data_IF_901536743038
#
_entry.id   IF_901536743038
#
_cell.length_a   1.000
_cell.length_b   1.000
_cell.length_c   1.000
_cell.angle_alpha   90.00
_cell.angle_beta   90.00
_cell.angle_gamma   90.00
#
_symmetry.space_group_name_H-M   'P 1'
#
loop_
_entity.id
_entity.type
_entity.pdbx_description
1 polymer ?
#
# COMPACT_ATOMS: atom_id res chain seq x y z
N UNK A 1 5.94 -40.99 6.54
CA UNK A 1 6.08 -40.01 5.24
C UNK A 1 4.96 -38.98 5.65
N UNK A 2 5.56 -38.42 5.94
CA UNK A 2 6.38 -37.02 5.86
C UNK A 2 6.01 -36.54 4.42
N UNK A 3 5.59 -35.29 5.08
CA UNK A 3 6.00 -33.76 4.78
C UNK A 3 5.51 -32.96 5.26
N UNK A 4 5.35 -32.28 6.10
CA UNK A 4 5.44 -31.14 7.36
C UNK A 4 6.05 -29.72 6.46
N UNK A 5 5.74 -28.91 5.27
CA UNK A 5 6.57 -27.81 5.56
C UNK A 5 5.91 -26.52 5.56
N UNK A 6 5.85 -26.47 7.18
CA UNK A 6 5.03 -25.17 7.15
C UNK A 6 6.47 -23.92 7.03
N UNK A 7 6.12 -23.10 6.28
CA UNK A 7 6.80 -21.89 6.12
C UNK A 7 5.67 -20.88 7.11
N UNK A 8 5.96 -20.44 8.42
CA UNK A 8 5.44 -19.61 9.53
C UNK A 8 6.08 -18.01 9.38
N UNK A 9 6.12 -17.20 8.48
CA UNK A 9 6.82 -15.97 7.99
C UNK A 9 6.13 -15.35 9.19
N UNK A 10 6.58 -15.49 10.42
CA UNK A 10 6.35 -14.03 11.52
C UNK A 10 7.66 -13.20 11.30
N UNK A 11 6.83 -12.36 10.30
CA UNK A 11 7.66 -10.75 9.82
C UNK A 11 7.04 -9.97 11.22
N UNK A 12 7.64 -9.65 12.38
CA UNK A 12 7.55 -9.11 13.24
C UNK A 12 8.72 -7.76 13.12
N UNK A 13 8.17 -6.74 12.63
CA UNK A 13 8.56 -5.45 12.16
C UNK A 13 8.30 -4.16 13.50
N UNK A 14 9.37 -3.69 14.42
CA UNK A 14 9.01 -2.49 14.79
C UNK A 14 9.99 -1.34 14.72
N UNK A 15 8.78 -0.50 13.96
CA UNK A 15 9.64 1.21 13.72
C UNK A 15 9.46 2.01 15.20
N UNK A 16 10.22 2.24 15.53
CA UNK A 16 9.79 3.90 16.51
C UNK A 16 10.05 4.65 16.29
N UNK A 17 9.84 5.98 15.73
CA UNK A 17 9.73 7.42 15.78
C UNK A 17 10.80 7.98 16.86
N UNK A 18 11.00 8.84 16.89
CA UNK A 18 12.20 9.22 17.37
C UNK A 18 11.12 10.97 18.39
N UNK A 19 9.84 10.59 17.94
CA UNK A 19 8.92 12.12 17.92
C UNK A 19 7.83 11.72 18.84
N UNK A 20 7.60 10.62 19.21
CA UNK A 20 6.03 9.93 19.76
C UNK A 20 5.96 8.55 20.19
N UNK A 21 5.66 8.84 21.22
CA UNK A 21 6.10 7.78 22.30
C UNK A 21 4.83 6.13 22.06
N UNK A 22 4.46 5.91 20.77
CA UNK A 22 4.07 4.50 19.78
C UNK A 22 5.27 3.28 20.09
N UNK A 23 4.71 3.07 21.49
CA UNK A 23 5.48 1.44 21.46
C UNK A 23 4.35 0.15 21.01
N UNK A 24 4.73 -0.01 19.67
CA UNK A 24 4.27 -1.58 19.11
C UNK A 24 5.33 -2.45 20.50
N UNK A 25 4.50 -3.31 21.30
CA UNK A 25 4.60 -4.24 21.95
C UNK A 25 3.89 -5.56 21.65
N UNK A 26 4.32 -6.67 21.55
CA UNK A 26 3.72 -7.74 21.35
C UNK A 26 4.50 -8.65 22.67
N UNK A 27 3.37 -8.67 23.98
CA UNK A 27 3.92 -9.64 25.11
C UNK A 27 2.82 -10.75 24.72
N UNK A 28 3.79 -12.09 24.34
CA UNK A 28 3.03 -12.84 24.25
C UNK A 28 3.29 -13.69 25.82
N UNK A 29 2.28 -13.67 25.99
CA UNK A 29 2.38 -13.92 27.55
C UNK A 29 0.88 -14.32 28.03
N UNK A 30 -0.36 -14.55 27.52
CA UNK A 30 -2.18 -15.05 28.40
C UNK A 30 -3.07 -14.78 27.36
N UNK A 31 -3.01 -15.53 26.58
CA UNK A 31 -4.43 -15.83 26.20
C UNK A 31 -5.08 -14.02 26.56
N UNK A 32 -5.32 -13.11 25.35
CA UNK A 32 -5.63 -12.36 24.62
C UNK A 32 -6.73 -12.57 23.42
N UNK A 33 -7.91 -12.41 23.52
CA UNK A 33 -8.93 -12.96 22.00
C UNK A 33 -7.81 -12.36 20.55
N UNK A 34 -8.15 -13.86 19.90
CA UNK A 34 -8.03 -13.60 18.32
C UNK A 34 -9.00 -12.43 17.87
N UNK A 35 -9.26 -11.51 17.53
CA UNK A 35 -9.54 -10.75 17.02
C UNK A 35 -10.11 -11.59 15.73
N UNK A 36 -11.65 -11.34 15.83
CA UNK A 36 -12.36 -12.04 14.57
C UNK A 36 -12.67 -11.22 13.48
N UNK A 37 -12.98 -11.84 12.28
CA UNK A 37 -12.79 -11.56 11.00
C UNK A 37 -13.60 -9.68 11.01
N UNK A 38 -14.24 -9.47 11.70
CA UNK A 38 -15.18 -8.75 12.01
C UNK A 38 -13.96 -7.08 12.43
N UNK A 39 -13.39 -7.64 13.42
CA UNK A 39 -12.35 -6.78 13.99
C UNK A 39 -11.50 -6.65 13.39
N UNK A 40 -10.91 -7.30 12.35
CA UNK A 40 -9.97 -7.33 11.28
C UNK A 40 -10.19 -6.39 10.24
N UNK A 41 -11.63 -6.70 10.05
CA UNK A 41 -12.24 -5.64 9.08
C UNK A 41 -12.80 -4.37 9.23
N UNK A 42 -12.98 -3.90 10.77
CA UNK A 42 -13.21 -2.55 11.08
C UNK A 42 -11.86 -2.07 11.94
N UNK A 43 -10.60 -2.38 11.75
CA UNK A 43 -9.29 -2.31 11.33
C UNK A 43 -9.47 -1.57 9.74
N UNK A 44 -9.77 -2.38 8.94
CA UNK A 44 -9.29 -2.29 7.68
C UNK A 44 -10.59 -0.80 7.18
N UNK A 45 -11.48 -0.94 8.00
CA UNK A 45 -12.44 0.30 7.62
C UNK A 45 -12.33 1.54 8.64
N UNK A 46 -11.50 1.91 9.23
CA UNK A 46 -11.30 3.16 9.90
C UNK A 46 -11.24 3.94 8.97
N UNK A 47 -10.70 3.82 7.61
CA UNK A 47 -9.95 4.74 6.50
C UNK A 47 -11.26 4.60 5.41
N UNK A 48 -11.92 5.63 4.70
CA UNK A 48 -12.49 5.55 3.49
C UNK A 48 -11.47 4.80 2.45
N UNK A 49 -12.36 3.68 1.72
CA UNK A 49 -11.73 3.85 0.59
C UNK A 49 -11.79 4.66 -0.37
N UNK A 50 -10.75 5.54 -0.87
CA UNK A 50 -10.64 6.95 -1.58
C UNK A 50 -10.61 6.47 -3.33
N UNK A 51 -9.83 5.28 -3.51
CA UNK A 51 -10.26 5.17 -5.32
C UNK A 51 -10.09 3.79 -5.20
N UNK A 52 -10.92 3.44 -5.97
CA UNK A 52 -10.93 1.75 -6.86
C UNK A 52 -10.60 2.20 -8.02
N UNK A 53 -9.49 1.83 -9.01
CA UNK A 53 -9.63 2.23 -10.29
C UNK A 53 -9.11 1.07 -11.05
N UNK A 54 -9.03 1.04 -12.57
CA UNK A 54 -8.33 -0.08 -13.79
C UNK A 54 -7.93 0.89 -14.23
N UNK A 55 -6.53 0.75 -14.44
CA UNK A 55 -5.67 1.31 -15.76
C UNK A 55 -4.83 0.84 -16.20
N UNK A 56 -5.19 0.75 -18.18
CA UNK A 56 -3.94 0.26 -18.83
C UNK A 56 -2.66 0.59 -18.74
N UNK A 57 -1.86 -0.30 -18.54
CA UNK A 57 -0.41 0.45 -19.11
C UNK A 57 -0.12 -0.07 -20.56
N UNK A 58 0.39 0.44 -21.66
CA UNK A 58 1.14 -0.54 -23.05
C UNK A 58 2.06 0.15 -22.60
N UNK A 59 3.27 -0.80 -22.68
CA UNK A 59 4.59 -0.53 -22.57
C UNK A 59 4.89 -0.13 -20.82
N UNK A 60 6.18 0.37 -20.79
CA UNK A 60 6.75 1.09 -19.42
C UNK A 60 6.59 2.43 -19.51
N UNK A 61 5.48 2.53 -19.40
CA UNK A 61 5.15 3.96 -18.94
C UNK A 61 4.14 3.95 -17.40
N UNK A 62 4.77 5.06 -16.61
CA UNK A 62 3.86 5.43 -15.50
C UNK A 62 2.61 5.76 -16.05
N UNK A 63 1.73 5.29 -15.34
CA UNK A 63 0.01 6.05 -15.46
C UNK A 63 -0.36 6.55 -14.05
N UNK A 64 -0.81 7.29 -13.42
CA UNK A 64 -1.70 7.65 -12.67
C UNK A 64 -2.95 7.28 -12.45
N UNK A 65 -2.57 6.06 -11.24
CA UNK A 65 -4.08 5.36 -10.94
C UNK A 65 -5.34 5.76 -9.98
N UNK A 66 -4.68 7.10 -9.09
CA UNK A 66 -5.07 7.57 -8.26
C UNK A 66 -4.90 8.46 -7.57
N UNK A 67 -5.39 9.94 -7.06
CA UNK A 67 -4.88 11.08 -6.66
C UNK A 67 -5.79 11.15 -5.16
N UNK A 68 -4.75 11.74 -4.02
CA UNK A 68 -5.50 12.16 -3.05
C UNK A 68 -4.90 13.58 -2.66
N UNK A 69 -5.87 14.49 -2.47
CA UNK A 69 -5.77 15.53 -2.57
C UNK A 69 -5.27 15.71 -0.59
N UNK A 70 -3.87 16.58 -0.04
CA UNK A 70 -3.45 16.58 1.48
C UNK A 70 -4.02 18.17 1.48
N UNK A 71 -4.96 18.82 2.34
CA UNK A 71 -4.91 20.15 2.94
C UNK A 71 -3.78 20.44 3.27
N UNK A 72 -3.94 21.56 3.75
CA UNK A 72 -2.70 22.26 3.94
C UNK A 72 -2.91 22.18 5.77
N UNK A 73 -1.90 22.03 6.31
CA UNK A 73 -1.21 21.53 7.95
C UNK A 73 -2.42 20.50 7.99
N UNK A 74 -2.29 19.15 7.33
CA UNK A 74 -3.02 18.19 7.43
C UNK A 74 -1.56 16.72 7.63
N UNK A 75 -1.90 15.76 8.04
CA UNK A 75 -1.43 14.16 7.46
C UNK A 75 -2.37 13.01 7.33
N UNK A 76 -1.51 12.45 6.22
CA UNK A 76 -2.46 11.37 5.56
C UNK A 76 -1.68 10.07 5.77
N UNK A 77 -2.44 8.90 6.80
CA UNK A 77 -1.62 7.65 6.46
C UNK A 77 -2.56 6.91 5.20
N UNK A 78 -1.94 6.61 4.05
CA UNK A 78 -2.42 6.16 3.16
C UNK A 78 -1.80 4.18 3.12
N UNK A 79 -2.18 3.42 2.53
CA UNK A 79 -2.33 2.48 2.66
C UNK A 79 -2.84 1.58 0.83
N UNK A 80 -1.73 0.99 0.10
CA UNK A 80 -2.08 0.76 -1.02
C UNK A 80 -2.11 -0.39 -1.40
N UNK A 81 -3.09 -1.63 -1.51
CA UNK A 81 -3.25 -2.39 -2.51
C UNK A 81 -3.09 -2.76 -4.22
N UNK A 82 -2.20 -2.84 -4.63
CA UNK A 82 -2.08 -3.28 -6.53
C UNK A 82 -2.12 -4.38 -6.88
N UNK A 83 -2.78 -4.67 -7.86
CA UNK A 83 -2.78 -6.05 -8.81
C UNK A 83 -2.63 -5.64 -9.81
N UNK A 84 -1.92 -6.78 -10.43
CA UNK A 84 -2.02 -6.63 -12.30
C UNK A 84 -1.70 -7.22 -12.64
N UNK A 85 -2.46 -7.20 -13.92
CA UNK A 85 -2.81 -8.47 -15.19
C UNK A 85 -1.97 -8.11 -16.23
N UNK A 86 -1.42 -9.21 -16.61
CA UNK A 86 -1.45 -9.14 -18.47
C UNK A 86 -2.34 -9.50 -19.23
N UNK A 87 -2.85 -8.80 -20.12
CA UNK A 87 -3.56 -8.90 -20.89
C UNK A 87 -3.10 -9.67 -22.39
N UNK A 88 -2.19 -9.24 -22.72
CA UNK A 88 -1.78 -10.01 -23.68
C UNK A 88 -1.02 -11.04 -24.12
N UNK A 89 -0.73 -11.65 -22.56
CA UNK A 89 -0.31 -13.02 -22.42
C UNK A 89 -0.54 -13.16 -20.88
N UNK A 90 -0.23 -14.39 -20.47
CA UNK A 90 -0.13 -14.89 -19.14
C UNK A 90 0.67 -14.16 -17.86
N UNK A 91 0.76 -13.25 -16.92
CA UNK A 91 1.14 -12.67 -16.15
C UNK A 91 0.58 -11.79 -14.90
N UNK A 92 1.00 -11.99 -13.95
CA UNK A 92 0.24 -11.28 -12.74
C UNK A 92 1.41 -10.90 -12.10
N UNK A 93 1.21 -9.38 -11.69
CA UNK A 93 1.98 -8.46 -10.48
C UNK A 93 1.16 -8.29 -9.37
N UNK A 94 1.69 -8.38 -8.06
CA UNK A 94 0.81 -7.78 -6.47
C UNK A 94 1.53 -7.06 -5.77
N UNK A 95 1.28 -6.00 -4.79
CA UNK A 95 1.82 -5.10 -4.07
C UNK A 95 0.74 -4.74 -3.28
N UNK A 96 1.81 -4.11 -1.71
CA UNK A 96 1.09 -3.59 -0.67
C UNK A 96 1.92 -2.65 -0.10
N UNK A 97 1.57 -1.41 -0.08
CA UNK A 97 2.38 -0.33 -0.05
C UNK A 97 1.75 0.69 1.02
N UNK A 98 2.52 1.32 1.57
CA UNK A 98 2.26 2.30 2.38
C UNK A 98 2.62 3.92 2.39
N UNK A 99 2.09 4.74 2.50
CA UNK A 99 3.08 6.18 2.59
C UNK A 99 2.21 6.99 3.86
N UNK A 100 3.06 8.19 4.29
CA UNK A 100 2.81 9.04 5.27
C UNK A 100 3.22 10.07 4.15
N UNK A 101 2.06 10.82 3.60
CA UNK A 101 1.67 12.03 3.43
C UNK A 101 1.78 13.62 4.15
N UNK A 102 2.27 14.31 4.63
CA UNK A 102 2.40 15.38 5.56
C UNK A 102 2.29 16.81 4.35
N UNK A 103 0.93 17.73 4.75
CA UNK A 103 1.53 19.24 3.70
C UNK A 103 1.55 20.36 5.21
N UNK A 104 2.75 20.94 4.36
CA UNK A 104 2.92 22.31 5.20
C UNK A 104 3.95 23.66 4.17
N UNK A 105 2.33 23.54 3.47
CA UNK A 105 2.64 24.51 2.33
C UNK A 105 3.37 23.48 1.11
N UNK A 106 3.95 22.18 1.24
CA UNK A 106 3.93 21.90 0.29
C UNK A 106 3.94 20.14 0.33
N UNK A 107 3.44 19.20 -0.12
CA UNK A 107 3.49 17.82 0.30
C UNK A 107 4.98 17.37 0.41
N UNK A 108 5.00 16.42 1.13
CA UNK A 108 6.58 15.66 1.59
C UNK A 108 5.08 14.31 2.10
N UNK A 109 6.51 13.15 1.43
CA UNK A 109 5.89 11.94 1.22
C UNK A 109 7.06 10.95 1.74
N UNK A 110 6.92 9.74 2.49
CA UNK A 110 7.37 8.75 2.96
C UNK A 110 6.69 7.56 3.24
N UNK A 111 7.06 6.69 2.16
CA UNK A 111 6.94 5.51 1.56
C UNK A 111 7.60 4.39 2.47
N UNK A 112 6.63 3.17 2.88
CA UNK A 112 6.90 1.72 3.13
C UNK A 112 6.35 0.87 2.05
N UNK A 113 7.26 -0.14 1.74
CA UNK A 113 6.75 -1.25 1.34
C UNK A 113 6.59 -2.51 1.98
N UNK A 114 4.84 -2.74 2.22
CA UNK A 114 5.02 -4.12 3.05
C UNK A 114 5.07 -5.22 2.37
N UNK A 115 4.69 -5.57 0.65
CA UNK A 115 4.85 -6.61 -0.01
C UNK A 115 4.99 -6.42 -1.23
N UNK A 116 5.54 -6.94 -1.98
CA UNK A 116 6.15 -6.78 -3.41
C UNK A 116 6.51 -8.18 -3.97
N UNK A 117 5.48 -8.29 -4.87
CA UNK A 117 5.48 -9.28 -5.74
C UNK A 117 5.09 -8.57 -7.44
N UNK A 118 5.44 -7.51 -7.93
CA UNK A 118 6.07 -7.13 -9.15
C UNK A 118 6.42 -7.96 -9.93
N UNK A 119 6.00 -7.92 -11.58
CA UNK A 119 6.85 -8.48 -12.58
C UNK A 119 7.98 -8.12 -12.73
N UNK A 120 9.13 -8.30 -13.24
CA UNK A 120 10.74 -7.75 -13.17
C UNK A 120 10.19 -6.82 -14.54
N UNK A 121 10.42 -5.18 -13.90
CA UNK A 121 10.19 -4.12 -14.85
C UNK A 121 8.89 -3.34 -14.42
N UNK A 122 7.79 -4.32 -13.88
CA UNK A 122 6.94 -3.38 -13.28
C UNK A 122 6.89 -2.49 -11.83
N UNK A 123 6.28 -1.59 -11.85
CA UNK A 123 6.83 -0.59 -10.54
C UNK A 123 5.66 0.38 -10.36
N UNK A 124 5.68 0.42 -8.85
CA UNK A 124 4.26 1.28 -8.08
C UNK A 124 4.70 2.38 -7.49
N UNK A 125 4.95 3.96 -7.38
CA UNK A 125 5.06 4.81 -6.69
C UNK A 125 4.13 5.62 -6.08
N UNK A 126 4.71 6.31 -5.15
CA UNK A 126 4.07 7.93 -4.49
C UNK A 126 4.84 8.52 -5.24
N UNK A 127 4.07 10.19 -5.33
CA UNK A 127 4.62 11.22 -5.83
C UNK A 127 3.94 12.16 -5.52
N UNK A 128 4.73 13.17 -4.88
CA UNK A 128 4.03 14.58 -4.56
C UNK A 128 3.88 15.82 -5.90
N UNK A 129 2.71 15.51 -6.47
CA UNK A 129 2.27 16.93 -7.15
C UNK A 129 1.55 18.43 -6.94
N UNK A 130 1.91 19.29 -6.22
CA UNK A 130 1.45 20.46 -5.87
C UNK A 130 0.70 20.13 -4.19
N UNK A 131 -0.44 20.30 -4.56
CA UNK A 131 -1.31 19.25 -2.79
C UNK A 131 -1.59 18.38 -3.26
N UNK A 132 -1.61 17.40 -3.82
CA UNK A 132 -1.47 16.01 -4.06
C UNK A 132 -0.38 14.93 -4.07
N UNK A 133 -0.89 13.63 -3.30
CA UNK A 133 -0.37 12.20 -3.44
C UNK A 133 -1.13 11.88 -4.31
N UNK A 134 -0.02 11.87 -5.59
CA UNK A 134 -0.26 10.83 -6.66
C UNK A 134 0.07 9.69 -6.37
N UNK A 135 -1.09 8.04 -6.56
CA UNK A 135 -0.39 6.90 -7.35
C UNK A 135 -0.26 5.87 -8.43
N UNK A 136 0.60 5.82 -8.75
CA UNK A 136 1.50 5.87 -10.44
C UNK A 136 1.89 4.14 -10.09
N UNK A 137 1.17 3.60 -11.15
CA UNK A 137 2.28 1.82 -12.04
C UNK A 137 2.47 2.17 -13.38
N UNK A 138 3.46 1.66 -13.06
CA UNK A 138 4.09 1.00 -14.46
C UNK A 138 4.00 -0.35 -15.54
N UNK A 139 3.66 -0.33 -16.01
CA UNK A 139 4.01 -2.06 -17.08
C UNK A 139 5.25 -2.14 -17.05
N UNK A 140 5.28 -3.52 -17.94
CA UNK A 140 6.41 -4.34 -18.51
C UNK A 140 6.91 -3.48 -19.83
N UNK A 141 7.91 -3.34 -20.38
CA UNK A 141 8.38 -3.16 -21.45
C UNK A 141 8.18 -4.06 -22.58
N UNK A 142 7.24 -3.26 -23.50
CA UNK A 142 6.19 -4.46 -24.55
C UNK A 142 5.58 -5.21 -24.25
N UNK A 143 5.27 -5.22 -23.07
CA UNK A 143 3.68 -6.01 -22.42
C UNK A 143 2.33 -4.51 -22.53
N UNK A 144 1.30 -5.61 -22.63
CA UNK A 144 -0.15 -4.80 -21.89
C UNK A 144 -0.35 -5.53 -21.01
N UNK A 145 -0.88 -4.39 -19.70
CA UNK A 145 -1.29 -4.66 -18.39
C UNK A 145 -2.54 -3.57 -17.68
N UNK A 146 -3.40 -4.64 -17.32
CA UNK A 146 -4.34 -3.85 -16.98
C UNK A 146 -4.10 -4.12 -14.94
N UNK A 147 -4.00 -2.67 -14.84
CA UNK A 147 -3.89 -2.71 -13.06
C UNK A 147 -5.52 -2.18 -12.16
N UNK A 148 -5.55 -2.91 -11.16
CA UNK A 148 -6.45 -2.50 -10.23
C UNK A 148 -5.68 -2.21 -9.08
N UNK A 149 -6.30 -0.95 -8.37
CA UNK A 149 -6.10 -0.85 -6.86
C UNK A 149 -7.11 -0.13 -6.02
N UNK A 150 -6.69 -0.66 -4.62
CA UNK A 150 -7.33 -0.70 -3.68
C UNK A 150 -6.58 0.37 -2.70
N UNK A 151 -7.23 1.71 -2.43
CA UNK A 151 -6.51 2.83 -1.68
C UNK A 151 -7.03 3.25 -0.39
N UNK A 152 -6.49 3.34 1.19
CA UNK A 152 -7.24 3.26 2.16
C UNK A 152 -6.48 4.36 2.70
N UNK A 153 -7.68 5.41 3.09
CA UNK A 153 -6.62 6.74 3.38
C UNK A 153 -7.34 7.00 4.91
N UNK A 154 -6.43 7.69 5.44
CA UNK A 154 -7.07 8.17 7.19
C UNK A 154 -5.90 9.45 7.44
N UNK A 155 -6.18 11.28 7.46
CA UNK A 155 -5.92 12.02 7.86
C UNK A 155 -5.46 11.47 9.99
N UNK A 156 -4.25 12.18 10.29
CA UNK A 156 -3.31 11.57 11.56
C UNK A 156 -3.42 13.31 11.97
N UNK A 157 -4.51 12.99 13.03
CA UNK A 157 -4.62 14.61 13.75
C UNK A 157 -3.76 14.50 15.06
#
# INVERSE_FOLDING_TARGET
DESAYGVDLLVQQFTQSDAWDALRGSTAGGASAQLNPVETAWVQASSSPVVAGVVPTTDNMWAEVARVTVPDQSAYDVAVAIDGKRTDAFGFSSGWYSALAQRDGVVTIQTSTLYDHMSGGADFRFVADGADLVMEVKGVISQDWSWSMTSFTKEIV
#
